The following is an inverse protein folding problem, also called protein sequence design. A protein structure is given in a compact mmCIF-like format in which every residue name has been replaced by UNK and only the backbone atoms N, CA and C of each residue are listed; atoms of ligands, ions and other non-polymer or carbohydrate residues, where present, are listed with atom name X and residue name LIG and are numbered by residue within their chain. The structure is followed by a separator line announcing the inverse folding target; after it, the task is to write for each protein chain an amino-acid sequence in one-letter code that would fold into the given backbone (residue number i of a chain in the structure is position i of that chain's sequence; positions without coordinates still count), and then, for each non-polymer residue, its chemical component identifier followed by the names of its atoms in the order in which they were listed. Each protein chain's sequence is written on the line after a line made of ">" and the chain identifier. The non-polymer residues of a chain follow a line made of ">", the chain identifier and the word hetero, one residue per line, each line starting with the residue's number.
data_IF_739958319053
#
_entry.id   IF_739958319053
#
_cell.length_a   1.000
_cell.length_b   1.000
_cell.length_c   1.000
_cell.angle_alpha   90.00
_cell.angle_beta   90.00
_cell.angle_gamma   90.00
#
_symmetry.space_group_name_H-M   'P 1'
#
loop_
_entity.id
_entity.type
_entity.pdbx_description
1 polymer ?
#
# COMPACT_ATOMS: atom_id res chain seq x y z
N UNK A 1 -23.35 10.97 11.28
CA UNK A 1 -23.23 9.79 10.91
C UNK A 1 -22.66 8.99 11.98
N UNK A 2 -23.56 8.10 12.11
CA UNK A 2 -23.56 7.10 13.40
C UNK A 2 -22.22 6.41 13.80
N UNK A 3 -22.37 5.61 15.10
CA UNK A 3 -21.02 5.05 15.09
C UNK A 3 -20.49 3.49 14.06
N UNK A 4 -21.22 3.00 13.68
CA UNK A 4 -21.82 1.82 13.08
C UNK A 4 -21.64 2.13 11.58
N UNK A 5 -21.61 3.33 11.20
CA UNK A 5 -21.54 4.20 10.06
C UNK A 5 -19.91 4.41 9.81
N UNK A 6 -19.70 4.99 10.49
CA UNK A 6 -18.08 5.11 11.04
C UNK A 6 -16.91 4.09 10.91
N UNK A 7 -17.55 2.98 11.66
CA UNK A 7 -16.74 1.48 11.71
C UNK A 7 -17.11 0.83 10.01
N UNK A 8 -18.01 0.72 9.37
CA UNK A 8 -17.91 0.38 8.57
C UNK A 8 -17.51 1.26 7.38
N UNK A 9 -17.29 2.19 7.65
CA UNK A 9 -16.34 3.02 6.55
C UNK A 9 -14.72 2.73 6.65
N UNK A 10 -14.54 2.51 7.91
CA UNK A 10 -13.37 2.32 8.25
C UNK A 10 -12.63 1.13 7.61
N UNK A 11 -13.75 -0.07 7.79
CA UNK A 11 -13.24 -1.44 7.77
C UNK A 11 -12.84 -1.30 6.25
N UNK A 12 -14.53 -0.51 5.15
CA UNK A 12 -14.21 -0.58 3.52
C UNK A 12 -12.73 0.25 3.22
N UNK A 13 -12.31 1.62 3.65
CA UNK A 13 -11.18 1.89 3.40
C UNK A 13 -10.23 0.83 3.96
N UNK A 14 -9.75 0.42 5.15
CA UNK A 14 -9.18 -0.91 5.08
C UNK A 14 -9.05 -1.92 4.23
N UNK A 15 -10.07 -2.54 3.87
CA UNK A 15 -9.95 -3.62 2.61
C UNK A 15 -9.51 -2.92 1.58
N UNK A 16 -9.67 -1.69 0.95
CA UNK A 16 -9.35 -1.06 -0.20
C UNK A 16 -7.96 -0.79 -0.08
N UNK A 17 -7.15 0.08 0.75
CA UNK A 17 -5.69 -0.56 1.32
C UNK A 17 -4.59 -1.83 1.08
N UNK A 18 -5.75 -3.14 1.57
CA UNK A 18 -4.91 -4.26 1.51
C UNK A 18 -4.90 -4.78 -0.01
N UNK A 19 -6.49 -4.26 -0.97
CA UNK A 19 -6.44 -4.51 -1.87
C UNK A 19 -5.00 -3.40 -3.20
N UNK A 20 -4.72 -2.67 -2.54
CA UNK A 20 -3.80 -1.64 -3.18
C UNK A 20 -2.53 -2.23 -2.87
N UNK A 21 -2.14 -2.66 -1.84
CA UNK A 21 -0.96 -3.65 -1.81
C UNK A 21 -0.93 -4.93 -2.70
N UNK A 22 -1.88 -5.66 -2.74
CA UNK A 22 -2.04 -6.77 -3.73
C UNK A 22 -1.95 -6.66 -4.60
N UNK A 23 -2.34 -5.38 -5.35
CA UNK A 23 -1.51 -5.08 -6.90
C UNK A 23 -0.29 -4.69 -6.79
N UNK A 24 0.02 -3.99 -6.13
CA UNK A 24 1.41 -3.18 -6.01
C UNK A 24 2.30 -4.87 -6.02
N UNK A 25 1.93 -6.05 -5.28
CA UNK A 25 2.75 -7.26 -4.61
C UNK A 25 3.00 -8.05 -6.06
N UNK A 26 1.31 -8.06 -6.70
CA UNK A 26 1.38 -9.11 -8.29
C UNK A 26 1.89 -8.37 -9.29
N UNK A 27 2.01 -6.89 -9.31
CA UNK A 27 3.31 -6.30 -10.53
C UNK A 27 4.59 -6.32 -10.21
N UNK A 28 4.74 -6.07 -8.73
CA UNK A 28 6.31 -6.39 -8.66
C UNK A 28 6.73 -7.59 -8.74
N UNK A 29 5.73 -8.82 -8.64
CA UNK A 29 6.51 -9.93 -8.87
C UNK A 29 6.19 -10.28 -10.49
N UNK A 30 5.48 -10.28 -11.12
CA UNK A 30 5.31 -10.09 -12.14
C UNK A 30 6.56 -9.57 -13.23
N UNK A 31 6.86 -8.01 -12.77
CA UNK A 31 8.38 -7.63 -13.21
C UNK A 31 9.55 -8.03 -13.20
N UNK A 32 9.90 -8.22 -11.46
CA UNK A 32 10.91 -8.80 -11.19
C UNK A 32 10.68 -10.69 -11.89
N UNK A 33 9.81 -10.95 -12.06
CA UNK A 33 9.68 -13.18 -12.55
C UNK A 33 10.10 -12.11 -13.95
N UNK A 34 9.38 -11.52 -14.55
CA UNK A 34 9.78 -11.06 -16.29
C UNK A 34 11.44 -10.83 -16.82
N UNK A 35 12.04 -9.86 -15.63
CA UNK A 35 12.87 -9.20 -15.82
C UNK A 35 14.31 -10.61 -15.37
N UNK A 36 14.23 -11.62 -14.57
CA UNK A 36 14.81 -12.73 -13.90
C UNK A 36 14.83 -14.20 -14.69
N UNK A 37 13.32 -13.98 -15.73
CA UNK A 37 13.28 -14.98 -16.70
C UNK A 37 14.84 -16.44 -17.27
N UNK A 38 14.50 -17.37 -17.74
CA UNK A 38 16.06 -18.01 -17.97
C UNK A 38 16.43 -17.45 -19.11
N UNK A 39 15.46 -17.10 -20.40
CA UNK A 39 15.50 -15.98 -21.30
C UNK A 39 15.50 -14.54 -21.15
N UNK A 40 17.16 -14.33 -21.21
CA UNK A 40 17.78 -13.18 -21.19
C UNK A 40 17.08 -12.06 -22.12
N UNK A 41 15.62 -10.88 -21.14
CA UNK A 41 15.33 -9.80 -22.37
C UNK A 41 16.45 -8.73 -22.80
N UNK A 42 15.64 -8.29 -23.86
CA UNK A 42 16.59 -7.45 -24.62
C UNK A 42 16.72 -6.37 -23.22
N UNK A 43 17.70 -5.59 -22.80
CA UNK A 43 17.75 -4.73 -22.51
C UNK A 43 16.63 -3.42 -22.93
N UNK A 44 16.14 -3.08 -23.98
CA UNK A 44 15.08 -1.76 -24.12
C UNK A 44 14.03 -2.01 -23.52
N UNK A 45 13.76 -3.78 -23.59
CA UNK A 45 12.40 -4.69 -23.00
C UNK A 45 12.51 -4.03 -21.09
N UNK A 46 13.76 -3.81 -20.70
CA UNK A 46 14.08 -3.87 -19.09
C UNK A 46 14.11 -2.34 -18.61
N UNK A 47 14.38 -1.45 -19.57
CA UNK A 47 14.16 -0.26 -19.68
C UNK A 47 12.61 0.53 -19.40
N UNK A 48 12.18 -0.31 -20.51
CA UNK A 48 10.58 0.33 -20.82
C UNK A 48 10.14 -0.12 -19.62
N UNK A 49 10.07 -1.73 -19.00
CA UNK A 49 9.42 -2.25 -17.97
C UNK A 49 9.74 -1.32 -17.12
N UNK A 50 11.08 -0.72 -16.46
CA UNK A 50 11.78 -0.06 -15.34
C UNK A 50 10.72 1.43 -15.50
N UNK A 51 10.10 2.12 -16.61
CA UNK A 51 9.81 3.12 -16.73
C UNK A 51 8.44 2.63 -16.34
N UNK A 52 7.44 1.97 -16.89
CA UNK A 52 6.44 1.39 -16.68
C UNK A 52 6.01 1.22 -15.06
N UNK A 53 6.57 0.64 -14.75
CA UNK A 53 7.02 0.11 -13.16
C UNK A 53 7.05 1.04 -12.11
N UNK A 54 7.49 1.90 -12.35
CA UNK A 54 7.94 3.59 -11.66
C UNK A 54 6.38 4.69 -11.56
N UNK A 55 6.01 4.49 -13.02
CA UNK A 55 4.61 5.00 -13.26
C UNK A 55 3.53 4.53 -12.28
N UNK A 56 3.41 3.42 -12.84
CA UNK A 56 2.43 2.03 -11.71
C UNK A 56 3.30 2.13 -10.17
N UNK A 57 4.18 2.24 -9.78
CA UNK A 57 4.51 2.61 -8.47
C UNK A 57 4.07 3.86 -7.58
N UNK A 58 4.33 4.86 -8.42
CA UNK A 58 3.92 6.25 -8.01
C UNK A 58 2.68 6.54 -7.82
N UNK A 59 2.13 6.17 -8.52
CA UNK A 59 0.33 6.11 -8.54
C UNK A 59 -0.12 5.18 -7.82
N UNK A 60 0.36 4.03 -7.08
CA UNK A 60 -0.48 2.95 -6.15
C UNK A 60 0.17 3.16 -5.24
N UNK A 61 1.81 4.02 -4.99
CA UNK A 61 1.91 4.61 -3.40
C UNK A 61 0.86 5.68 -3.23
N UNK A 62 0.82 6.68 -4.04
CA UNK A 62 -0.69 7.76 -3.76
C UNK A 62 -2.20 7.18 -3.43
N UNK A 63 -2.29 5.99 -3.68
CA UNK A 63 -3.69 5.30 -3.74
C UNK A 63 -3.25 4.62 -1.88
N UNK A 64 -2.42 4.28 -1.63
CA UNK A 64 -1.79 3.73 -0.53
C UNK A 64 -1.94 4.60 0.52
N UNK A 65 -1.08 5.62 0.32
CA UNK A 65 -1.12 6.64 1.24
C UNK A 65 -2.60 7.59 1.29
N UNK A 66 -3.26 7.94 0.72
CA UNK A 66 -4.60 8.73 0.45
C UNK A 66 -5.60 7.23 1.15
N UNK A 67 -5.61 6.01 1.25
CA UNK A 67 -6.34 5.43 1.95
C UNK A 67 -6.43 5.65 2.74
N UNK A 68 -4.58 5.28 3.99
CA UNK A 68 -4.27 5.24 4.73
C UNK A 68 -4.53 6.54 5.36
N UNK A 69 -4.51 7.41 4.97
CA UNK A 69 -4.53 8.75 5.68
C UNK A 69 -6.20 8.90 6.22
N UNK A 70 -7.06 8.63 4.89
CA UNK A 70 -8.41 9.04 5.35
C UNK A 70 -8.32 7.72 6.45
N UNK A 71 -8.12 6.45 6.41
CA UNK A 71 -8.74 5.35 7.56
C UNK A 71 -7.88 6.07 8.52
N UNK A 72 -7.31 6.65 9.36
CA UNK A 72 -6.37 7.29 10.24
C UNK A 72 -7.29 8.69 10.82
N UNK A 73 -8.15 9.31 9.53
CA UNK A 73 -8.59 10.46 9.82
C UNK A 73 -10.26 9.71 10.50
N UNK A 74 -10.36 8.35 9.79
CA UNK A 74 -11.68 7.86 10.96
C UNK A 74 -11.66 7.85 11.58
N UNK A 75 -10.16 6.99 12.08
CA UNK A 75 -10.41 6.04 13.29
C UNK A 75 -9.93 7.07 14.56
N UNK A 76 -9.09 8.41 14.20
CA UNK A 76 -9.17 9.59 14.64
C UNK A 76 -10.34 10.05 15.38
N UNK A 77 -11.75 10.11 14.38
CA UNK A 77 -12.86 10.50 14.98
C UNK A 77 -13.67 9.78 15.86
N UNK A 78 -13.14 8.52 15.58
CA UNK A 78 -14.10 7.21 16.43
C UNK A 78 -13.35 7.38 17.77
N UNK A 79 -12.30 7.05 17.99
CA UNK A 79 -11.36 7.58 19.37
C UNK A 79 -11.86 9.01 19.92
N UNK A 80 -11.90 10.12 19.42
CA UNK A 80 -12.63 11.10 20.08
C UNK A 80 -14.23 11.17 20.57
N UNK A 81 -14.91 10.48 19.60
CA UNK A 81 -16.24 9.73 20.14
C UNK A 81 -16.00 9.06 21.05
N UNK A 82 -15.60 7.89 21.61
CA UNK A 82 -15.62 7.66 23.33
C UNK A 82 -14.82 8.17 23.87
N UNK A 83 -14.29 9.35 23.48
CA UNK A 83 -13.96 10.06 24.92
C UNK A 83 -15.11 10.97 25.33
N UNK A 84 -16.33 11.10 24.82
CA UNK A 84 -17.23 12.51 24.62
C UNK A 84 -18.24 11.48 23.86
N UNK A 85 -19.09 10.32 24.69
CA UNK A 85 -19.74 9.60 23.65
C UNK A 85 -21.46 10.02 23.45
N UNK A 86 -22.18 10.94 22.55
CA UNK A 86 -23.36 11.33 22.62
C UNK A 86 -24.39 10.00 22.86
N UNK A 87 -24.19 8.90 22.96
CA UNK A 87 -24.94 7.92 23.29
C UNK A 87 -24.07 7.07 24.01
N UNK A 88 -24.78 6.10 24.67
CA UNK A 88 -24.44 4.96 25.67
C UNK A 88 -23.61 4.02 25.17
N UNK A 89 -22.37 3.97 25.19
CA UNK A 89 -21.31 2.66 24.40
C UNK A 89 -21.79 1.48 25.24
N UNK A 90 -21.98 0.31 25.30
CA UNK A 90 -22.21 -1.12 26.03
C UNK A 90 -20.61 -0.88 26.33
N UNK A 91 -20.11 -1.34 27.13
CA UNK A 91 -18.53 -1.81 27.87
C UNK A 91 -18.15 -2.82 26.57
N UNK A 92 -19.00 -3.86 26.86
CA UNK A 92 -18.46 -4.62 25.48
C UNK A 92 -17.85 -4.47 24.51
N UNK A 93 -18.35 -3.17 23.84
CA UNK A 93 -17.78 -2.98 22.50
C UNK A 93 -17.03 -1.69 22.93
N UNK A 94 -16.43 -1.37 23.81
CA UNK A 94 -15.48 0.00 23.85
C UNK A 94 -13.97 -0.89 23.50
N UNK A 95 -13.51 -1.96 23.47
CA UNK A 95 -12.24 -2.53 22.90
C UNK A 95 -12.37 -2.91 21.34
N UNK A 96 -13.53 -2.64 20.62
CA UNK A 96 -13.53 -2.92 19.59
C UNK A 96 -13.42 -1.58 18.73
N UNK A 97 -13.43 -0.50 19.26
CA UNK A 97 -13.15 0.97 19.04
C UNK A 97 -11.60 0.94 18.90
N UNK A 98 -10.86 -0.06 19.72
CA UNK A 98 -9.30 0.43 19.88
C UNK A 98 -8.94 -0.69 18.47
N UNK A 99 -9.61 -1.53 17.97
CA UNK A 99 -9.27 -2.55 16.69
C UNK A 99 -8.60 -1.46 15.57
N UNK A 100 -7.95 -2.41 14.98
CA UNK A 100 -7.39 -1.49 13.14
C UNK A 100 -7.24 -0.34 13.55
N UNK A 101 -6.40 0.24 14.08
CA UNK A 101 -5.39 1.58 14.45
C UNK A 101 -4.75 1.21 13.51
N UNK A 102 -5.08 2.31 12.29
CA UNK A 102 -4.32 2.48 11.13
C UNK A 102 -2.71 2.67 11.18
N UNK A 103 -1.73 2.48 10.65
CA UNK A 103 -0.42 2.31 10.09
C UNK A 103 -0.08 4.27 9.94
N UNK A 104 1.01 4.45 10.69
CA UNK A 104 1.09 5.86 10.00
C UNK A 104 1.70 6.12 8.56
N UNK A 105 0.93 6.89 7.46
CA UNK A 105 0.94 7.01 6.27
C UNK A 105 2.44 7.48 5.86
N UNK A 106 2.98 8.20 6.72
CA UNK A 106 4.46 8.28 6.48
C UNK A 106 5.30 6.94 5.99
N UNK A 107 5.02 6.48 7.27
CA UNK A 107 6.28 4.97 7.15
C UNK A 107 5.94 4.24 6.11
N UNK A 108 4.47 4.45 6.15
CA UNK A 108 4.10 3.34 5.05
C UNK A 108 4.52 3.36 3.59
N UNK A 109 4.35 5.47 3.53
CA UNK A 109 5.13 5.66 2.35
C UNK A 109 6.82 5.56 1.76
N UNK A 110 7.08 6.07 2.96
CA UNK A 110 8.39 5.50 2.96
C UNK A 110 9.12 3.85 2.69
N UNK A 111 8.29 2.66 3.41
CA UNK A 111 8.34 1.33 3.08
C UNK A 111 8.09 1.18 1.61
N UNK A 112 7.02 1.74 0.91
CA UNK A 112 6.86 1.45 -0.29
C UNK A 112 7.54 1.99 -1.31
N UNK A 113 8.07 3.25 -1.34
CA UNK A 113 9.31 4.12 -2.00
C UNK A 113 10.35 2.81 -1.84
N UNK A 114 10.91 2.62 -0.54
CA UNK A 114 12.03 1.61 -0.68
C UNK A 114 11.70 0.22 -1.25
N UNK A 115 10.74 -0.27 -1.23
CA UNK A 115 10.43 -1.25 -2.11
C UNK A 115 10.13 -1.34 -3.46
N UNK A 116 9.73 0.00 -4.18
CA UNK A 116 9.80 0.48 -4.84
C UNK A 116 11.19 0.83 -5.84
N UNK A 117 12.12 1.38 -4.95
CA UNK A 117 13.06 1.37 -5.65
C UNK A 117 14.47 0.16 -5.61
N UNK A 118 13.61 -0.59 -4.88
CA UNK A 118 14.76 -1.95 -4.83
C UNK A 118 14.36 -2.84 -5.98
N UNK A 119 12.59 -2.79 -6.25
CA UNK A 119 12.14 -3.23 -7.45
C UNK A 119 13.12 -2.68 -9.09
N UNK A 120 12.95 -1.79 -8.95
CA UNK A 120 13.39 -0.84 -9.90
C UNK A 120 15.09 -1.21 -10.36
N UNK A 121 15.86 -1.46 -9.00
CA UNK A 121 17.03 -1.73 -9.08
C UNK A 121 17.35 -3.19 -9.19
N UNK A 122 16.60 -4.02 -8.90
CA UNK A 122 16.55 -5.49 -9.33
C UNK A 122 16.50 -5.86 -10.32
N UNK A 123 15.66 -4.72 -11.19
CA UNK A 123 15.24 -5.14 -12.74
C UNK A 123 16.65 -4.42 -13.64
N UNK A 124 16.99 -3.26 -13.21
CA UNK A 124 17.92 -2.77 -13.97
C UNK A 124 19.41 -3.47 -13.66
N UNK A 125 19.41 -4.24 -12.19
CA UNK A 125 20.49 -4.99 -11.90
C UNK A 125 20.92 -6.17 -13.34
N UNK A 126 20.00 -7.03 -13.55
CA UNK A 126 20.38 -7.30 -15.05
C UNK A 126 20.66 -7.27 -16.12
N UNK A 127 20.83 -5.74 -16.17
CA UNK A 127 20.96 -5.38 -17.74
C UNK A 127 22.92 -5.67 -17.19
N UNK A 128 23.21 -4.84 -16.31
CA UNK A 128 24.36 -5.10 -15.61
C UNK A 128 25.27 -6.38 -15.71
N UNK A 129 24.50 -7.35 -15.41
CA UNK A 129 24.51 -8.68 -15.21
C UNK A 129 24.62 -9.16 -16.12
N UNK A 130 24.16 -9.14 -17.88
CA UNK A 130 24.72 -10.10 -18.96
C UNK A 130 25.92 -9.54 -19.66
N UNK A 131 26.72 -10.65 -19.27
CA UNK A 131 27.80 -10.80 -20.33
C UNK A 131 27.67 -10.22 -21.51
N UNK A 132 28.25 -9.05 -22.13
CA UNK A 132 28.54 -8.64 -23.56
C UNK A 132 28.88 -9.89 -24.40
N UNK A 133 27.94 -10.68 -24.73
CA UNK A 133 28.25 -11.33 -26.16
C UNK A 133 28.90 -11.02 -27.42
#
# INVERSE_FOLDING_TARGET
>A
MKLTDAMSHLRSISDQTHKFWAYYQAVTAGVIGFAWASSKPPPELLIGLTVAYAIFAFLNCRLVVSSQEVALAVWRAIQKYKEQPSEPITPQFLPILDLNQPDDPTLIKGMHIGLSILTATAVLARIWLQPAC
#
